data_IF_710572436747
#
_entry.id   IF_710572436747
#
_cell.length_a   1.000
_cell.length_b   1.000
_cell.length_c   1.000
_cell.angle_alpha   90.00
_cell.angle_beta   90.00
_cell.angle_gamma   90.00
#
_symmetry.space_group_name_H-M   'P 1'
#
loop_
_entity.id
_entity.type
_entity.pdbx_description
1 polymer ?
#
# COMPACT_ATOMS: atom_id res chain seq x y z
N UNK A 1 2.79 -9.97 10.07
CA UNK A 1 3.62 -8.68 10.10
C UNK A 1 2.92 -7.89 9.87
N UNK A 2 2.69 -6.25 10.33
CA UNK A 2 2.19 -5.69 9.71
C UNK A 2 3.44 -4.72 9.70
N UNK A 3 3.12 -4.06 7.87
CA UNK A 3 3.59 -2.85 7.69
C UNK A 3 2.80 -1.51 7.81
N UNK A 4 2.86 -0.68 8.46
CA UNK A 4 2.21 1.05 8.16
C UNK A 4 3.11 1.50 6.99
N UNK A 5 2.16 2.32 6.54
CA UNK A 5 2.74 3.14 5.87
C UNK A 5 1.43 4.88 5.98
N UNK A 6 1.95 5.91 6.53
CA UNK A 6 1.75 7.61 6.42
C UNK A 6 1.50 8.34 5.52
N UNK A 7 0.48 8.40 4.87
CA UNK A 7 0.76 9.36 3.54
C UNK A 7 0.17 10.92 4.07
N UNK A 8 1.11 11.97 4.22
CA UNK A 8 0.50 13.49 4.33
C UNK A 8 0.01 13.97 2.97
N UNK A 9 -0.73 14.55 3.33
CA UNK A 9 -1.34 15.36 2.03
C UNK A 9 -0.93 16.95 2.41
N UNK A 10 0.06 17.68 1.06
CA UNK A 10 0.57 18.83 1.56
C UNK A 10 -0.32 19.65 0.82
N UNK A 11 -0.73 21.24 0.88
CA UNK A 11 -0.95 21.65 0.53
C UNK A 11 -0.54 22.65 -0.62
N UNK A 12 -1.52 21.60 -1.70
CA UNK A 12 -1.08 22.09 -3.40
C UNK A 12 0.75 22.09 -3.55
N UNK A 13 0.51 21.22 -4.50
CA UNK A 13 2.49 21.68 -5.08
C UNK A 13 2.91 22.77 -5.62
N UNK A 14 3.15 23.72 -5.45
CA UNK A 14 4.11 24.93 -5.85
C UNK A 14 4.21 24.89 -7.22
N UNK A 15 3.98 23.63 -7.87
CA UNK A 15 5.03 23.66 -9.43
C UNK A 15 4.03 22.92 -10.25
N UNK A 16 2.38 22.27 -9.74
CA UNK A 16 1.60 21.75 -10.37
C UNK A 16 1.92 20.27 -11.31
N UNK A 17 3.66 20.43 -10.61
CA UNK A 17 3.85 18.75 -10.92
C UNK A 17 2.95 17.09 -10.38
N UNK A 18 2.41 16.78 -11.20
CA UNK A 18 2.28 15.63 -10.78
C UNK A 18 3.28 14.20 -10.57
N UNK A 19 3.41 13.89 -8.91
CA UNK A 19 4.51 12.78 -8.76
C UNK A 19 3.99 11.59 -9.17
N UNK A 20 4.75 11.11 -9.41
CA UNK A 20 4.39 9.36 -9.37
C UNK A 20 5.38 8.37 -8.08
N UNK A 21 4.52 7.97 -6.15
CA UNK A 21 5.37 7.85 -5.84
C UNK A 21 5.51 6.47 -6.04
N UNK A 22 6.91 5.85 -6.23
CA UNK A 22 6.85 4.12 -6.49
C UNK A 22 7.31 3.75 -4.79
N UNK A 23 6.46 2.71 -5.13
CA UNK A 23 6.63 1.72 -3.69
C UNK A 23 6.71 0.52 -3.49
N UNK A 24 7.90 -0.47 -3.49
CA UNK A 24 8.19 -1.90 -3.25
C UNK A 24 7.85 -2.06 -2.19
N UNK A 25 7.01 -3.31 -1.61
CA UNK A 25 6.34 -3.49 -0.41
C UNK A 25 7.48 -5.20 0.28
N UNK A 26 8.29 -4.71 0.45
CA UNK A 26 9.02 -5.95 0.72
C UNK A 26 9.48 -6.57 2.22
N UNK A 27 9.58 -7.75 3.31
CA UNK A 27 9.11 -7.42 4.49
C UNK A 27 10.66 -7.40 4.64
N UNK A 28 11.75 -7.50 4.37
CA UNK A 28 13.43 -7.38 4.24
C UNK A 28 13.57 -5.85 3.70
N UNK A 29 12.90 -5.29 3.77
CA UNK A 29 12.95 -3.33 3.63
C UNK A 29 13.29 -2.80 4.55
N UNK A 30 14.45 -2.59 4.89
CA UNK A 30 14.51 -1.67 6.32
C UNK A 30 14.27 -0.25 6.41
N UNK A 31 13.69 -0.09 5.42
CA UNK A 31 12.29 1.40 5.35
C UNK A 31 11.03 0.93 6.37
N UNK A 32 10.52 -0.27 6.28
CA UNK A 32 9.61 -1.37 6.38
C UNK A 32 9.53 -1.20 8.08
N UNK A 33 11.31 -2.24 8.27
CA UNK A 33 10.98 -2.59 9.94
C UNK A 33 11.14 -1.76 10.84
N UNK A 34 11.70 -0.04 10.45
CA UNK A 34 11.76 1.09 11.27
C UNK A 34 10.56 1.72 11.84
N UNK A 35 8.90 0.97 10.81
CA UNK A 35 7.90 1.52 11.15
C UNK A 35 7.60 3.14 10.85
N UNK A 36 8.72 4.20 10.37
CA UNK A 36 8.69 5.08 10.01
C UNK A 36 8.23 5.55 8.54
N UNK A 37 8.12 5.19 7.70
CA UNK A 37 7.63 4.87 6.50
C UNK A 37 6.63 6.03 5.94
N UNK A 38 6.87 7.11 5.72
CA UNK A 38 6.00 8.52 5.42
C UNK A 38 6.07 8.54 3.74
N UNK A 39 5.18 9.20 3.38
CA UNK A 39 5.09 10.01 1.98
C UNK A 39 4.12 10.83 2.22
N UNK A 40 5.18 12.56 1.60
CA UNK A 40 4.09 13.28 1.24
C UNK A 40 3.71 12.83 0.05
N UNK A 41 2.52 13.53 -0.17
CA UNK A 41 1.87 13.50 -1.65
C UNK A 41 1.04 14.97 -1.70
N UNK A 42 1.17 15.47 -3.14
CA UNK A 42 -0.36 16.25 -3.14
C UNK A 42 -1.31 15.66 -3.83
N UNK A 43 -2.88 17.05 -3.46
CA UNK A 43 -4.07 16.28 -4.62
C UNK A 43 -3.45 16.53 -5.66
N UNK A 44 -4.12 14.88 -6.68
CA UNK A 44 -4.04 14.36 -8.04
C UNK A 44 -2.94 13.98 -8.85
N UNK A 45 -1.51 13.57 -7.44
CA UNK A 45 -0.24 13.01 -7.45
C UNK A 45 -1.17 11.27 -7.34
N UNK A 46 -0.42 10.36 -8.06
CA UNK A 46 -0.34 8.86 -7.73
C UNK A 46 0.69 7.91 -7.47
N UNK A 47 0.58 7.00 -6.45
CA UNK A 47 1.00 6.29 -5.44
C UNK A 47 0.94 5.14 -6.66
N UNK A 48 1.76 4.41 -6.89
CA UNK A 48 2.26 3.25 -7.35
C UNK A 48 3.00 1.92 -6.34
N UNK A 49 1.69 1.26 -5.95
CA UNK A 49 2.79 -0.04 -5.29
C UNK A 49 2.39 -1.23 -5.98
N UNK A 50 3.82 -1.72 -5.95
CA UNK A 50 4.27 -3.02 -6.85
C UNK A 50 4.22 -4.05 -6.27
N UNK A 51 3.66 -5.34 -6.51
CA UNK A 51 3.44 -6.51 -5.92
C UNK A 51 4.90 -7.60 -5.66
N UNK A 52 5.29 -7.80 -4.76
CA UNK A 52 6.46 -8.78 -4.86
C UNK A 52 6.39 -10.10 -5.89
N UNK A 53 7.41 -9.75 -6.97
CA UNK A 53 7.89 -10.94 -8.30
C UNK A 53 8.83 -11.68 -8.05
N UNK A 54 8.69 -12.84 -8.59
CA UNK A 54 9.41 -13.80 -7.87
C UNK A 54 9.59 -14.62 -9.28
N UNK A 55 10.74 -14.89 -9.83
CA UNK A 55 11.22 -15.95 -10.88
C UNK A 55 10.23 -17.36 -10.43
N UNK A 56 10.17 -17.74 -11.85
CA UNK A 56 9.00 -19.58 -11.45
C UNK A 56 10.20 -20.71 -11.10
N UNK A 57 11.36 -20.13 -11.10
CA UNK A 57 11.90 -20.85 -10.30
C UNK A 57 12.04 -20.90 -8.52
N UNK A 58 11.38 -20.25 -7.44
CA UNK A 58 11.26 -19.79 -6.52
C UNK A 58 10.03 -20.53 -6.39
N UNK A 59 10.21 -21.29 -5.82
CA UNK A 59 8.88 -21.86 -4.58
C UNK A 59 7.76 -21.43 -4.22
N UNK A 60 6.52 -21.51 -4.31
CA UNK A 60 4.99 -20.50 -3.61
C UNK A 60 5.19 -20.54 -2.14
N UNK A 61 6.14 -21.74 -1.22
CA UNK A 61 6.39 -21.39 -0.28
C UNK A 61 7.46 -20.44 0.36
N UNK A 62 7.74 -19.89 -0.29
CA UNK A 62 9.15 -18.68 -0.23
C UNK A 62 8.76 -17.58 -0.82
N UNK A 63 7.01 -17.57 -1.44
CA UNK A 63 6.96 -16.28 -2.32
C UNK A 63 6.40 -15.27 -1.02
N UNK A 64 6.45 -13.92 -0.98
CA UNK A 64 5.71 -13.14 -0.32
C UNK A 64 3.99 -12.82 -1.02
N UNK A 65 3.11 -12.71 -0.35
CA UNK A 65 1.73 -12.56 -0.53
C UNK A 65 1.17 -11.03 0.53
N UNK A 66 0.43 -10.76 0.29
CA UNK A 66 0.13 -9.44 1.07
C UNK A 66 -1.22 -9.02 0.57
N UNK A 67 -2.50 -8.76 1.54
CA UNK A 67 -3.36 -7.94 1.41
C UNK A 67 -3.41 -6.54 1.88
N UNK A 68 -3.37 -5.40 1.30
CA UNK A 68 -3.04 -4.04 1.64
C UNK A 68 -4.86 -3.26 1.55
N UNK A 69 -4.68 -2.75 3.13
CA UNK A 69 -5.87 -2.12 3.81
C UNK A 69 -5.70 -0.71 4.05
N UNK A 70 -6.66 0.40 3.46
CA UNK A 70 -6.75 1.69 4.02
C UNK A 70 -7.10 1.62 5.48
N UNK A 71 -6.87 2.11 6.39
CA UNK A 71 -7.18 2.18 7.77
C UNK A 71 -7.44 3.87 8.32
N UNK A 72 -8.17 3.52 9.63
CA UNK A 72 -8.29 4.91 10.46
C UNK A 72 -7.16 4.95 11.33
N UNK A 73 -6.35 5.95 12.06
CA UNK A 73 -5.37 5.95 13.02
C UNK A 73 -5.29 5.29 14.02
N UNK A 74 -6.53 4.86 14.45
CA UNK A 74 -6.55 3.52 15.23
C UNK A 74 -6.32 2.36 15.00
N UNK A 75 -6.71 2.22 13.85
CA UNK A 75 -6.48 0.70 12.96
C UNK A 75 -4.97 0.61 12.20
N UNK A 76 -4.11 1.73 12.58
CA UNK A 76 -2.85 1.84 11.84
C UNK A 76 -1.92 1.77 13.17
N UNK A 77 -2.43 2.19 14.34
CA UNK A 77 -1.97 2.38 15.53
C UNK A 77 -1.90 0.98 16.12
N UNK A 78 -2.83 0.19 15.73
CA UNK A 78 -3.25 -1.03 16.94
C UNK A 78 -2.79 -2.20 15.81
N UNK A 79 -3.07 -2.03 14.18
CA UNK A 79 -2.55 -2.70 13.50
C UNK A 79 -3.53 -3.29 13.27
N UNK A 80 -5.02 -3.02 13.61
CA UNK A 80 -6.46 -3.54 13.20
C UNK A 80 -7.44 -3.00 11.52
N UNK A 81 -6.79 -4.04 10.93
CA UNK A 81 -7.82 -3.62 9.67
C UNK A 81 -9.42 -4.15 9.46
N UNK A 82 -9.80 -5.58 10.46
CA UNK A 82 -10.87 -5.83 10.88
C UNK A 82 -11.73 -5.05 11.11
N UNK A 83 -11.82 -4.37 11.85
CA UNK A 83 -13.16 -3.65 12.57
C UNK A 83 -12.64 -1.83 12.03
N UNK A 84 -11.40 -1.38 11.17
CA UNK A 84 -11.14 -0.21 11.05
C UNK A 84 -10.58 0.12 9.51
N UNK A 85 -10.98 -0.90 8.71
CA UNK A 85 -10.07 -0.66 7.43
C UNK A 85 -10.81 -1.56 6.44
N UNK A 86 -10.30 -1.10 4.92
CA UNK A 86 -11.16 -1.18 3.86
C UNK A 86 -10.08 -1.95 2.89
N UNK A 87 -10.32 -3.19 2.13
CA UNK A 87 -9.03 -3.71 1.93
C UNK A 87 -9.26 -2.86 0.13
N UNK A 88 -8.11 -2.68 0.07
CA UNK A 88 -7.67 -1.85 -1.61
C UNK A 88 -6.84 -2.52 -2.12
N UNK A 89 -6.24 -3.55 -2.08
CA UNK A 89 -5.53 -4.06 -2.99
C UNK A 89 -5.03 -5.86 -2.45
N UNK A 90 -4.89 -6.72 -3.49
CA UNK A 90 -4.44 -8.33 -3.17
C UNK A 90 -3.34 -8.76 -3.86
N UNK A 91 -2.35 -8.39 -3.14
CA UNK A 91 -1.16 -8.90 -3.70
C UNK A 91 -0.86 -10.91 -3.34
N UNK A 92 -1.44 -11.47 -4.51
CA UNK A 92 -1.86 -12.99 -4.77
C UNK A 92 -1.19 -13.91 -5.60
N UNK A 93 -0.32 -12.99 -7.16
CA UNK A 93 0.31 -13.64 -8.22
C UNK A 93 1.91 -13.39 -7.82
N UNK A 94 2.71 -13.96 -6.99
CA UNK A 94 4.17 -13.75 -7.54
C UNK A 94 4.95 -13.68 -8.62
N UNK A 95 4.26 -14.89 -9.43
CA UNK A 95 4.82 -15.69 -10.83
C UNK A 95 3.99 -15.23 -11.89
N UNK A 96 3.65 -13.66 -11.73
CA UNK A 96 2.75 -13.02 -13.18
C UNK A 96 3.71 -12.62 -14.02
N UNK A 97 3.02 -13.42 -15.28
CA UNK A 97 3.88 -13.08 -16.57
C UNK A 97 4.16 -11.76 -17.19
N UNK A 98 3.54 -10.88 -16.75
CA UNK A 98 4.13 -9.65 -17.05
C UNK A 98 4.73 -8.42 -16.03
N UNK A 99 5.21 -9.12 -15.20
CA UNK A 99 5.90 -8.83 -13.92
C UNK A 99 5.14 -8.61 -12.81
N UNK A 100 5.84 -7.68 -11.67
CA UNK A 100 5.28 -7.13 -10.85
C UNK A 100 3.71 -6.42 -11.20
N UNK A 101 2.88 -7.65 -9.99
CA UNK A 101 1.35 -6.65 -10.18
C UNK A 101 1.65 -5.26 -9.91
N UNK A 102 1.03 -4.34 -10.42
CA UNK A 102 0.94 -2.80 -9.97
C UNK A 102 -0.69 -2.52 -9.75
N UNK A 103 -0.91 -1.86 -8.32
CA UNK A 103 -1.81 -0.85 -7.64
C UNK A 103 -1.46 0.71 -7.97
N UNK A 104 -2.81 1.02 -8.48
CA UNK A 104 -2.34 2.72 -8.69
C UNK A 104 -3.65 3.32 -7.82
N UNK A 105 -3.21 4.45 -6.72
CA UNK A 105 -4.10 4.79 -6.44
C UNK A 105 -3.48 6.71 -6.34
N UNK A 106 -4.90 7.17 -7.08
CA UNK A 106 -4.53 8.93 -7.46
C UNK A 106 -5.28 9.27 -6.14
N UNK A 107 -4.82 10.48 -5.29
CA UNK A 107 -4.98 11.51 -4.48
C UNK A 107 -5.99 12.24 -5.12
N UNK A 108 -7.03 12.13 -5.54
CA UNK A 108 -8.32 13.04 -6.16
C UNK A 108 -9.65 13.35 -4.85
N UNK A 109 -9.64 14.73 -5.24
CA UNK A 109 -10.45 15.29 -4.40
C UNK A 109 -12.02 14.86 -4.13
N UNK A 110 -12.46 14.29 -5.18
CA UNK A 110 -13.71 13.43 -6.06
C UNK A 110 -13.34 12.71 -6.39
N UNK A 111 -13.96 11.38 -6.14
CA UNK A 111 -14.32 10.44 -6.97
C UNK A 111 -15.87 9.97 -7.59
N UNK A 112 -15.68 9.87 -9.11
CA UNK A 112 -16.91 9.28 -9.70
C UNK A 112 -17.44 7.79 -9.05
N UNK A 113 -16.70 6.91 -8.67
CA UNK A 113 -17.16 5.74 -8.10
C UNK A 113 -17.60 6.11 -6.42
N UNK A 114 -18.79 5.46 -6.26
CA UNK A 114 -19.84 5.07 -5.24
C UNK A 114 -18.91 4.75 -3.87
N UNK A 115 -18.15 3.69 -4.27
CA UNK A 115 -16.88 2.96 -2.93
C UNK A 115 -15.49 3.85 -3.24
N UNK A 116 -15.43 4.37 -3.68
CA UNK A 116 -14.44 5.33 -4.07
C UNK A 116 -13.25 5.88 -2.81
N UNK A 117 -11.95 6.28 -2.95
CA UNK A 117 -11.39 7.23 -1.68
C UNK A 117 -11.52 8.51 -1.94
N UNK A 118 -11.63 9.63 -1.37
CA UNK A 118 -11.81 10.74 -1.33
C UNK A 118 -10.45 11.63 -0.50
N UNK A 119 -9.85 12.61 -1.00
CA UNK A 119 -8.65 12.84 -0.60
C UNK A 119 -8.41 14.51 0.17
N UNK A 120 -8.43 14.96 1.30
CA UNK A 120 -8.20 16.30 1.54
C UNK A 120 -7.00 16.52 2.26
N UNK A 121 -6.75 17.70 1.21
CA UNK A 121 -5.00 18.49 1.86
C UNK A 121 -5.53 18.86 3.76
N UNK A 122 -4.01 18.52 3.80
CA UNK A 122 -3.78 18.49 5.30
C UNK A 122 -4.36 17.78 6.35
N UNK A 123 -4.78 16.39 5.70
CA UNK A 123 -5.01 15.29 6.15
C UNK A 123 -3.88 13.71 5.53
N UNK A 124 -4.14 12.94 7.15
CA UNK A 124 -3.40 11.88 6.98
C UNK A 124 -3.78 11.13 6.76
N UNK A 125 -3.37 9.82 5.70
CA UNK A 125 -3.99 8.48 5.22
C UNK A 125 -3.06 7.62 5.58
N UNK A 126 -3.65 6.32 6.51
CA UNK A 126 -2.89 5.32 6.51
C UNK A 126 -3.30 4.21 6.02
N UNK A 127 -2.03 3.29 5.90
CA UNK A 127 -2.09 1.52 4.85
C UNK A 127 -1.42 0.86 5.63
N UNK A 128 -2.14 -0.33 5.91
CA UNK A 128 -1.35 -1.68 6.21
C UNK A 128 -1.50 -2.63 5.74
N UNK A 129 -0.38 -3.43 5.69
CA UNK A 129 -0.18 -4.52 5.05
C UNK A 129 0.10 -5.88 5.76
N UNK A 130 -1.32 -6.78 5.79
CA UNK A 130 -1.01 -8.50 5.97
C UNK A 130 -0.52 -8.93 5.32
N UNK A 131 0.34 -9.71 5.76
CA UNK A 131 1.30 -10.93 5.20
C UNK A 131 0.77 -12.38 5.41
N UNK A 132 0.11 -12.85 4.53
CA UNK A 132 -0.57 -14.43 4.50
C UNK A 132 1.26 -14.86 4.30
N UNK A 133 1.20 -15.70 5.15
CA UNK A 133 2.10 -17.01 5.66
C UNK A 133 1.32 -17.87 5.14
N UNK A 134 2.00 -18.83 4.17
CA UNK A 134 0.97 -20.03 3.85
C UNK A 134 1.92 -20.72 5.21
N UNK A 135 0.56 -21.40 5.88
CA UNK A 135 1.02 -22.01 7.03
C UNK A 135 0.60 -23.38 6.16
N UNK A 136 1.80 -24.14 5.91
CA UNK A 136 2.09 -25.89 5.23
C UNK A 136 1.77 -26.03 6.79
N UNK A 137 0.08 -26.84 7.35
CA UNK A 137 -0.52 -27.30 8.18
C UNK A 137 0.56 -28.79 7.74
N UNK A 138 1.63 -28.88 8.50
CA UNK A 138 2.13 -30.41 8.34
C UNK A 138 1.25 -31.31 9.11
#
# INVERSE_FOLDING_TARGET
MLIGMQYSLRPLSPLNLVEIALVDIKVKSRRFQQGDYHIDVCINDYLDVFCPHYEDSVPEDKTERYVLYMVNFDGYSSCDHISKGFKRWECNRPHSPNGPLKFSEKFQLFTPFSLGFEFRPGREYFYICEYRKFTIVA
#
